data_IF_942913972733
#
_entry.id   IF_942913972733
#
_cell.length_a   1.000
_cell.length_b   1.000
_cell.length_c   1.000
_cell.angle_alpha   90.00
_cell.angle_beta   90.00
_cell.angle_gamma   90.00
#
_symmetry.space_group_name_H-M   'P 1'
#
loop_
_entity.id
_entity.type
_entity.pdbx_description
1 polymer ?
#
# COMPACT_ATOMS: atom_id res chain seq x y z
N UNK A 1 -11.94 1.04 7.29
CA UNK A 1 -12.87 2.63 7.18
C UNK A 1 -11.80 3.00 6.47
N UNK A 2 -12.36 3.67 5.68
CA UNK A 2 -11.68 5.02 4.68
C UNK A 2 -12.03 5.96 5.82
N UNK A 3 -11.17 6.35 5.79
CA UNK A 3 -11.05 8.09 6.79
C UNK A 3 -10.68 9.10 6.19
N UNK A 4 -11.86 10.47 6.58
CA UNK A 4 -11.82 11.71 5.51
C UNK A 4 -10.44 12.16 5.84
N UNK A 5 -9.28 12.29 6.77
CA UNK A 5 -7.67 12.64 6.85
C UNK A 5 -7.45 12.22 5.97
N UNK A 6 -7.35 11.41 5.33
CA UNK A 6 -6.05 10.52 4.38
C UNK A 6 -6.89 10.84 3.30
N UNK A 7 -7.80 11.72 2.65
CA UNK A 7 -8.02 12.30 1.77
C UNK A 7 -7.23 13.01 1.04
N UNK A 8 -6.23 12.54 0.07
CA UNK A 8 -4.86 13.24 -0.42
C UNK A 8 -5.65 14.64 -1.68
N UNK A 9 -6.17 13.84 -2.84
CA UNK A 9 -6.89 14.45 -3.64
C UNK A 9 -8.62 13.76 -4.09
N UNK A 10 -9.70 14.60 -4.65
CA UNK A 10 -10.83 13.69 -4.96
C UNK A 10 -11.04 14.69 -5.99
N UNK A 11 -11.75 13.90 -6.79
CA UNK A 11 -11.90 14.56 -8.33
C UNK A 11 -13.24 13.64 -8.96
N UNK A 12 -13.98 14.58 -9.60
CA UNK A 12 -15.03 13.75 -10.41
C UNK A 12 -14.75 14.20 -11.50
N UNK A 13 -14.79 12.95 -12.62
CA UNK A 13 -14.79 12.77 -13.76
C UNK A 13 -16.11 13.29 -14.32
N UNK A 14 -16.15 13.88 -15.60
CA UNK A 14 -17.42 14.40 -16.52
C UNK A 14 -17.19 14.14 -17.70
N UNK A 15 -17.78 13.44 -18.96
CA UNK A 15 -17.78 13.52 -19.47
C UNK A 15 -18.21 14.16 -20.66
N UNK A 16 -17.78 15.14 -21.53
CA UNK A 16 -18.61 16.01 -22.29
C UNK A 16 -18.65 15.17 -23.93
N UNK A 17 -19.78 14.92 -24.86
CA UNK A 17 -19.99 14.91 -26.15
C UNK A 17 -19.58 15.84 -26.37
N UNK A 18 -18.88 15.34 -27.90
CA UNK A 18 -18.80 16.23 -29.51
C UNK A 18 -19.78 16.96 -29.77
N UNK A 19 -19.15 18.06 -30.08
CA UNK A 19 -20.79 19.19 -30.52
C UNK A 19 -20.08 19.28 -32.29
N UNK A 20 -21.22 19.70 -33.05
CA UNK A 20 -21.13 19.80 -34.12
C UNK A 20 -20.56 21.22 -34.79
N UNK A 21 -20.76 22.15 -33.57
CA UNK A 21 -20.29 23.43 -33.83
C UNK A 21 -19.17 23.90 -32.64
N UNK A 22 -18.58 24.87 -32.50
CA UNK A 22 -17.90 25.32 -31.78
C UNK A 22 -18.47 25.81 -30.48
N UNK A 23 -18.99 25.78 -30.08
CA UNK A 23 -19.69 26.27 -28.53
C UNK A 23 -19.00 26.24 -27.59
N UNK A 24 -19.40 27.53 -26.18
CA UNK A 24 -19.17 27.42 -24.67
C UNK A 24 -20.15 26.70 -23.90
N UNK A 25 -19.85 25.73 -23.42
CA UNK A 25 -20.41 24.76 -22.22
C UNK A 25 -20.59 25.59 -21.22
N UNK A 26 -21.76 25.82 -20.26
CA UNK A 26 -21.61 26.03 -18.97
C UNK A 26 -21.76 24.50 -18.17
N UNK A 27 -20.76 24.41 -17.65
CA UNK A 27 -20.79 23.05 -16.61
C UNK A 27 -20.75 23.53 -14.87
N UNK A 28 -22.21 22.76 -14.78
CA UNK A 28 -22.50 23.01 -13.05
C UNK A 28 -22.58 21.95 -12.52
N UNK A 29 -22.06 21.81 -11.09
CA UNK A 29 -21.71 20.56 -10.45
C UNK A 29 -22.54 20.64 -8.81
N UNK A 30 -23.88 20.96 -8.63
CA UNK A 30 -24.83 20.34 -7.60
C UNK A 30 -24.17 19.45 -6.52
N UNK A 31 -24.24 19.75 -5.38
CA UNK A 31 -24.86 18.48 -4.26
C UNK A 31 -26.52 18.76 -3.99
N UNK A 32 -26.97 17.61 -4.10
CA UNK A 32 -28.20 17.33 -3.48
C UNK A 32 -28.59 17.86 -2.34
N UNK A 33 -29.71 18.38 -1.70
CA UNK A 33 -29.71 18.90 -0.34
C UNK A 33 -31.38 18.43 -0.53
N UNK A 34 -31.87 17.68 0.70
CA UNK A 34 -33.49 17.45 1.26
C UNK A 34 -33.97 19.17 1.42
N UNK A 35 -35.25 18.78 0.99
CA UNK A 35 -36.50 20.17 0.89
C UNK A 35 -36.50 20.92 1.50
N UNK A 36 -36.40 20.80 2.77
CA UNK A 36 -36.26 21.64 4.10
C UNK A 36 -35.78 22.90 4.20
N UNK A 37 -34.46 23.23 3.35
CA UNK A 37 -33.64 24.08 3.55
C UNK A 37 -34.28 25.24 2.30
N UNK A 38 -35.48 25.19 1.66
CA UNK A 38 -35.51 26.22 0.61
C UNK A 38 -34.57 25.94 -0.39
N UNK A 39 -33.55 25.39 -0.88
CA UNK A 39 -32.89 25.07 -2.07
C UNK A 39 -32.81 23.60 -2.11
N UNK A 40 -32.84 23.10 -3.50
CA UNK A 40 -32.81 21.48 -3.77
C UNK A 40 -31.56 21.18 -3.89
N UNK A 41 -30.56 22.05 -4.15
CA UNK A 41 -29.50 21.80 -4.60
C UNK A 41 -28.20 22.90 -4.04
N UNK A 42 -27.26 22.71 -3.85
CA UNK A 42 -26.28 23.64 -3.24
C UNK A 42 -24.82 23.70 -4.79
N UNK A 43 -24.50 24.82 -4.84
CA UNK A 43 -23.70 24.57 -6.14
C UNK A 43 -22.25 24.37 -5.38
N UNK A 44 -21.85 23.27 -5.86
CA UNK A 44 -19.96 23.03 -5.98
C UNK A 44 -19.44 23.71 -6.68
N UNK A 45 -19.42 23.75 -7.78
CA UNK A 45 -19.25 24.74 -9.09
C UNK A 45 -19.25 24.92 -10.05
N UNK A 46 -18.93 25.79 -11.04
CA UNK A 46 -19.48 26.30 -12.19
C UNK A 46 -18.20 26.65 -12.97
N UNK A 47 -18.36 26.03 -14.00
CA UNK A 47 -17.16 26.08 -15.41
C UNK A 47 -17.63 26.29 -16.50
N UNK A 48 -16.63 27.64 -17.48
CA UNK A 48 -17.10 27.82 -18.60
C UNK A 48 -16.19 27.15 -19.37
N UNK A 49 -16.54 26.40 -20.32
CA UNK A 49 -15.71 25.49 -21.16
C UNK A 49 -15.63 26.07 -22.80
N UNK A 50 -14.82 26.15 -23.61
CA UNK A 50 -14.61 26.64 -24.68
C UNK A 50 -14.57 24.87 -25.63
N UNK A 51 -15.68 24.64 -26.55
CA UNK A 51 -15.56 23.26 -26.67
C UNK A 51 -15.49 23.27 -28.41
N UNK A 52 -14.54 23.05 -29.13
CA UNK A 52 -14.36 23.23 -30.12
C UNK A 52 -15.45 21.93 -31.22
N UNK A 53 -15.85 21.72 -32.44
CA UNK A 53 -16.08 21.03 -33.47
C UNK A 53 -15.49 19.50 -33.40
N UNK A 54 -16.47 18.45 -33.08
CA UNK A 54 -16.15 17.33 -33.22
C UNK A 54 -15.19 16.65 -32.46
N UNK A 55 -14.44 17.41 -30.91
CA UNK A 55 -13.87 17.00 -30.19
C UNK A 55 -14.58 16.69 -29.14
N UNK A 56 -14.80 15.49 -28.29
CA UNK A 56 -15.06 15.04 -27.20
C UNK A 56 -14.28 15.25 -25.66
N UNK A 57 -14.48 15.53 -24.43
CA UNK A 57 -13.26 15.53 -23.59
C UNK A 57 -13.92 15.71 -22.28
N UNK A 58 -12.67 15.02 -21.61
CA UNK A 58 -12.82 14.74 -19.99
C UNK A 58 -12.29 15.95 -18.91
N UNK A 59 -13.67 16.57 -18.43
CA UNK A 59 -13.66 17.45 -17.27
C UNK A 59 -13.52 17.13 -15.83
N UNK A 60 -12.40 17.17 -15.12
CA UNK A 60 -12.28 17.06 -13.56
C UNK A 60 -12.60 18.51 -12.56
N UNK A 61 -13.65 17.99 -11.98
CA UNK A 61 -14.41 19.07 -10.90
C UNK A 61 -13.23 18.53 -9.24
N UNK A 62 -12.44 19.54 -8.42
CA UNK A 62 -12.44 19.10 -7.41
C UNK A 62 -13.54 19.07 -6.14
N UNK A 63 -13.87 17.71 -5.68
CA UNK A 63 -15.27 17.54 -5.10
C UNK A 63 -14.00 17.00 -3.31
N UNK A 64 -13.21 17.02 -3.24
CA UNK A 64 -12.48 16.97 -1.59
C UNK A 64 -12.94 17.41 -1.10
N UNK A 65 -13.47 18.75 -0.91
CA UNK A 65 -14.09 18.89 0.72
C UNK A 65 -15.53 18.40 0.61
N UNK A 66 -16.38 17.82 -0.35
CA UNK A 66 -17.57 17.54 -0.03
C UNK A 66 -17.42 15.73 0.58
N UNK A 67 -16.68 15.59 -0.06
CA UNK A 67 -16.31 14.11 -0.26
C UNK A 67 -16.00 13.95 1.41
N UNK A 68 -15.68 14.71 1.74
CA UNK A 68 -14.83 14.62 3.42
C UNK A 68 -15.88 14.77 4.55
N UNK A 69 -16.58 15.54 3.90
CA UNK A 69 -17.81 15.92 4.82
C UNK A 69 -18.87 14.51 4.87
N UNK A 70 -18.82 13.88 3.25
CA UNK A 70 -19.81 12.88 3.42
C UNK A 70 -19.50 11.76 4.20
N UNK A 71 -17.94 11.68 4.00
CA UNK A 71 -17.12 10.09 4.62
C UNK A 71 -17.52 10.55 6.20
N UNK A 72 -17.72 12.00 6.91
CA UNK A 72 -18.23 11.95 8.26
C UNK A 72 -19.61 11.87 8.57
N UNK A 73 -20.23 12.67 7.69
CA UNK A 73 -21.90 12.47 7.74
C UNK A 73 -22.52 11.62 6.41
N UNK A 74 -22.30 10.22 6.70
CA UNK A 74 -22.91 9.50 5.42
C UNK A 74 -24.23 10.19 4.93
N UNK A 75 -25.34 10.59 6.13
CA UNK A 75 -26.78 10.62 5.95
C UNK A 75 -26.38 11.69 5.25
N UNK A 76 -25.55 13.22 4.91
CA UNK A 76 -25.64 14.16 4.29
C UNK A 76 -25.46 13.92 2.64
N UNK A 77 -25.55 12.45 2.24
CA UNK A 77 -25.20 12.03 0.54
C UNK A 77 -26.31 11.79 0.31
N UNK A 78 -26.80 13.08 -0.52
CA UNK A 78 -28.45 13.24 -1.36
C UNK A 78 -27.68 12.63 -3.00
N UNK A 79 -26.39 12.64 -3.35
CA UNK A 79 -25.80 12.54 -4.51
C UNK A 79 -25.67 13.95 -5.29
N UNK A 80 -24.62 13.76 -6.39
CA UNK A 80 -24.44 15.22 -7.67
C UNK A 80 -25.11 15.23 -8.34
N UNK A 81 -25.37 16.57 -8.89
CA UNK A 81 -26.37 16.50 -9.55
C UNK A 81 -24.97 17.52 -10.78
N UNK A 82 -25.37 16.78 -12.14
CA UNK A 82 -24.16 17.20 -13.02
C UNK A 82 -25.27 18.04 -14.24
N UNK A 83 -24.71 19.16 -14.54
CA UNK A 83 -25.81 19.22 -15.61
C UNK A 83 -24.40 20.79 -16.35
N UNK A 84 -24.24 20.00 -17.86
CA UNK A 84 -23.81 20.78 -19.07
C UNK A 84 -24.24 21.53 -20.07
N UNK A 85 -24.84 22.39 -19.95
CA UNK A 85 -25.22 23.35 -21.13
C UNK A 85 -24.47 23.97 -22.25
N UNK A 86 -25.04 23.31 -23.44
CA UNK A 86 -24.58 24.57 -24.46
C UNK A 86 -24.94 25.89 -24.97
N UNK A 87 -24.79 27.04 -25.42
CA UNK A 87 -25.66 28.30 -26.01
C UNK A 87 -26.85 27.97 -26.28
N UNK A 88 -27.46 26.74 -26.80
CA UNK A 88 -28.56 26.17 -27.27
C UNK A 88 -29.39 26.02 -26.16
N UNK A 89 -28.92 25.31 -24.93
CA UNK A 89 -29.49 24.32 -24.19
C UNK A 89 -29.51 23.18 -24.36
N UNK A 90 -28.31 22.29 -25.34
CA UNK A 90 -28.24 21.25 -25.06
C UNK A 90 -27.57 20.44 -24.11
N UNK A 91 -27.75 19.73 -23.51
CA UNK A 91 -26.88 18.74 -22.89
C UNK A 91 -26.26 17.75 -23.30
N UNK A 92 -25.07 17.76 -23.07
CA UNK A 92 -23.08 17.88 -22.96
C UNK A 92 -22.95 16.73 -22.58
N UNK A 93 -23.32 16.95 -20.87
CA UNK A 93 -22.96 15.67 -20.15
C UNK A 93 -23.36 14.37 -20.22
N UNK A 94 -22.37 13.40 -20.51
CA UNK A 94 -22.74 12.18 -20.20
C UNK A 94 -23.27 11.54 -18.96
N UNK A 95 -24.21 11.55 -18.64
CA UNK A 95 -24.65 10.97 -17.12
C UNK A 95 -25.35 9.44 -16.97
N UNK A 96 -25.93 9.51 -17.68
CA UNK A 96 -26.69 7.99 -18.68
C UNK A 96 -25.64 7.43 -19.77
N UNK A 97 -25.44 6.84 -19.72
CA UNK A 97 -24.87 5.79 -21.27
C UNK A 97 -25.43 5.63 -21.99
N UNK A 98 -25.56 5.98 -23.30
CA UNK A 98 -26.15 6.03 -24.86
C UNK A 98 -25.33 4.21 -24.97
N UNK A 99 -26.24 3.28 -26.14
CA UNK A 99 -25.28 2.57 -26.75
C UNK A 99 -24.27 3.29 -27.72
N UNK A 100 -22.78 3.04 -27.32
CA UNK A 100 -21.67 3.48 -28.24
C UNK A 100 -20.79 4.43 -26.82
N UNK A 101 -21.19 4.75 -25.82
CA UNK A 101 -20.78 5.48 -24.79
C UNK A 101 -20.56 4.46 -23.46
N UNK A 102 -19.62 3.46 -23.70
CA UNK A 102 -19.28 2.60 -22.65
C UNK A 102 -18.00 2.72 -22.07
N UNK A 103 -18.16 3.25 -20.53
CA UNK A 103 -17.07 3.96 -19.96
C UNK A 103 -16.65 5.58 -20.41
N UNK A 104 -18.08 5.89 -20.23
CA UNK A 104 -17.74 7.19 -20.26
C UNK A 104 -18.59 8.22 -19.42
N UNK A 105 -19.35 7.36 -18.49
CA UNK A 105 -20.08 7.45 -17.24
C UNK A 105 -19.16 8.16 -16.66
N UNK A 106 -19.92 8.94 -15.48
CA UNK A 106 -18.85 10.17 -14.19
C UNK A 106 -18.94 8.83 -13.11
N UNK A 107 -17.62 9.28 -12.75
CA UNK A 107 -16.83 8.58 -11.63
C UNK A 107 -16.08 9.56 -11.01
N UNK A 108 -15.52 9.03 -9.47
CA UNK A 108 -14.80 9.78 -8.61
C UNK A 108 -13.53 9.27 -8.37
N UNK A 109 -12.37 9.73 -9.09
CA UNK A 109 -11.40 9.45 -8.72
C UNK A 109 -10.73 9.67 -7.32
N UNK A 110 -10.20 9.08 -6.31
CA UNK A 110 -9.92 9.44 -4.85
C UNK A 110 -8.54 8.58 -4.72
N UNK A 111 -7.48 9.77 -4.49
CA UNK A 111 -6.67 9.46 -3.88
C UNK A 111 -5.98 9.22 -2.77
N UNK A 112 -5.37 8.55 -1.98
CA UNK A 112 -5.96 8.22 -0.39
C UNK A 112 -4.08 7.94 -0.59
N UNK A 113 -3.56 8.70 0.78
CA UNK A 113 -2.48 8.32 1.72
C UNK A 113 -2.54 7.55 2.60
N UNK A 114 -2.01 6.08 2.12
CA UNK A 114 -1.93 4.91 3.00
C UNK A 114 -0.66 5.41 3.69
N UNK A 115 -1.18 5.62 4.78
CA UNK A 115 0.08 5.94 6.11
C UNK A 115 0.45 4.26 6.46
N UNK A 116 2.10 4.06 6.37
CA UNK A 116 2.61 2.46 6.90
C UNK A 116 1.42 1.84 7.99
N UNK A 117 0.89 1.07 7.66
CA UNK A 117 0.16 0.00 8.45
C UNK A 117 1.12 -0.69 8.90
N UNK A 118 1.72 -0.47 9.94
CA UNK A 118 2.71 -1.85 10.21
C UNK A 118 2.15 -2.58 10.92
N UNK A 119 1.48 -3.79 10.25
CA UNK A 119 0.76 -5.06 10.77
C UNK A 119 1.84 -5.89 11.44
N UNK A 120 1.29 -6.22 12.46
CA UNK A 120 1.62 -6.88 13.69
C UNK A 120 2.54 -8.64 12.67
N UNK A 121 4.10 -8.15 12.12
CA UNK A 121 4.59 -9.20 11.46
C UNK A 121 4.51 -10.51 12.61
N UNK A 122 4.31 -11.62 11.81
CA UNK A 122 4.65 -12.67 12.51
C UNK A 122 5.46 -12.57 13.38
N UNK A 123 5.64 -13.07 14.69
CA UNK A 123 6.28 -13.35 15.79
C UNK A 123 7.64 -14.07 14.93
N UNK A 124 8.68 -14.25 14.50
CA UNK A 124 9.22 -15.53 14.15
C UNK A 124 9.72 -16.18 15.14
N UNK A 125 9.62 -17.74 15.20
CA UNK A 125 10.07 -18.97 16.04
C UNK A 125 11.32 -18.39 16.42
N UNK A 126 10.82 -18.87 18.28
CA UNK A 126 11.86 -18.97 18.85
C UNK A 126 12.06 -20.48 19.40
N UNK A 127 13.24 -21.18 19.12
CA UNK A 127 13.31 -22.66 19.97
C UNK A 127 13.96 -23.32 20.20
N UNK A 128 14.52 -23.96 21.48
CA UNK A 128 14.89 -24.36 22.46
C UNK A 128 16.40 -25.38 21.75
N UNK A 129 17.19 -25.82 21.78
CA UNK A 129 17.79 -27.00 21.60
C UNK A 129 17.41 -28.41 21.56
N UNK A 130 16.35 -28.27 22.40
CA UNK A 130 16.07 -29.33 22.35
C UNK A 130 14.14 -29.22 21.36
N UNK A 131 13.94 -28.75 21.13
CA UNK A 131 13.01 -28.65 20.27
C UNK A 131 12.78 -29.60 19.30
N UNK A 132 11.57 -30.15 19.01
CA UNK A 132 11.04 -31.26 17.86
C UNK A 132 10.63 -30.29 16.62
N UNK A 133 10.91 -29.33 16.90
CA UNK A 133 10.57 -28.40 15.34
C UNK A 133 11.33 -28.11 14.24
N UNK A 134 10.68 -28.88 13.12
CA UNK A 134 10.98 -29.01 11.80
C UNK A 134 11.05 -27.75 10.82
N UNK A 135 10.28 -26.82 11.12
CA UNK A 135 9.91 -25.73 10.45
C UNK A 135 11.28 -24.59 10.45
N UNK A 136 11.41 -23.38 10.16
CA UNK A 136 12.15 -22.59 10.28
C UNK A 136 12.03 -21.85 11.60
N UNK A 137 13.50 -22.03 12.44
CA UNK A 137 13.30 -21.49 13.64
C UNK A 137 14.19 -20.77 14.21
N UNK A 138 14.34 -19.60 14.83
CA UNK A 138 15.81 -19.55 15.90
C UNK A 138 16.16 -19.81 16.55
N UNK A 139 17.33 -20.66 17.09
CA UNK A 139 18.00 -20.67 18.02
C UNK A 139 19.02 -20.85 18.66
N UNK A 140 18.77 -20.51 19.98
CA UNK A 140 19.79 -19.42 20.98
C UNK A 140 21.53 -20.29 20.05
N UNK A 141 22.44 -19.36 20.15
CA UNK A 141 23.87 -19.63 20.05
C UNK A 141 24.43 -18.68 20.65
N UNK A 142 25.68 -18.95 21.67
CA UNK A 142 26.67 -17.88 22.32
C UNK A 142 27.78 -18.03 21.78
N UNK A 143 28.28 -16.87 21.29
CA UNK A 143 30.06 -17.27 20.89
C UNK A 143 30.67 -16.46 22.15
N UNK A 144 31.04 -17.20 22.34
CA UNK A 144 32.69 -16.42 22.84
C UNK A 144 33.81 -16.74 22.27
N UNK A 145 34.49 -15.41 22.62
CA UNK A 145 35.60 -14.60 21.84
C UNK A 145 37.09 -15.42 22.19
N UNK A 146 36.98 -15.71 23.41
CA UNK A 146 37.97 -16.33 24.50
C UNK A 146 38.23 -18.29 23.61
N UNK A 147 37.26 -18.45 23.95
CA UNK A 147 37.01 -20.02 23.26
C UNK A 147 37.89 -19.87 21.11
N UNK A 148 37.63 -18.80 21.09
CA UNK A 148 38.44 -18.84 19.84
C UNK A 148 40.02 -18.44 19.83
N UNK A 149 40.40 -17.87 20.68
CA UNK A 149 41.36 -17.04 21.26
C UNK A 149 41.93 -15.59 20.54
N UNK A 150 40.67 -15.28 20.03
CA UNK A 150 41.02 -13.82 19.93
C UNK A 150 40.73 -12.68 20.90
N UNK A 151 42.06 -12.77 21.35
CA UNK A 151 42.52 -11.79 21.92
C UNK A 151 42.53 -10.23 21.93
N UNK A 152 42.20 -9.90 20.55
CA UNK A 152 42.35 -9.01 20.16
C UNK A 152 41.30 -7.61 20.45
N UNK A 153 39.70 -8.96 20.87
CA UNK A 153 38.78 -8.22 21.14
C UNK A 153 38.43 -7.95 22.77
N UNK A 154 38.46 -6.98 22.93
CA UNK A 154 38.40 -6.56 24.63
C UNK A 154 37.22 -6.37 24.78
N UNK A 155 36.11 -6.22 24.18
CA UNK A 155 34.65 -6.27 24.96
C UNK A 155 33.45 -6.66 24.14
N UNK A 156 32.64 -6.76 23.40
CA UNK A 156 31.94 -8.22 24.53
C UNK A 156 32.57 -9.14 24.22
N UNK A 157 33.23 -9.65 25.82
CA UNK A 157 34.18 -11.35 25.44
C UNK A 157 33.11 -12.37 24.78
N UNK A 158 32.00 -11.97 25.30
CA UNK A 158 30.63 -13.24 25.25
C UNK A 158 29.44 -12.68 24.67
N UNK A 159 28.67 -12.84 23.62
CA UNK A 159 27.30 -12.48 23.25
C UNK A 159 26.64 -13.40 22.39
N UNK A 160 25.15 -13.03 22.69
CA UNK A 160 24.39 -14.00 21.69
C UNK A 160 24.16 -13.81 20.38
N UNK A 161 24.51 -14.42 19.89
CA UNK A 161 24.65 -14.32 18.30
C UNK A 161 22.94 -14.51 17.66
N UNK A 162 22.46 -16.39 18.10
CA UNK A 162 21.58 -16.96 17.58
C UNK A 162 21.60 -17.64 16.28
N UNK A 163 21.11 -18.52 15.63
CA UNK A 163 21.56 -18.62 14.01
C UNK A 163 20.14 -19.60 14.03
N UNK A 164 19.69 -19.01 12.71
CA UNK A 164 18.60 -19.71 11.82
C UNK A 164 18.72 -21.73 11.32
N UNK A 165 17.91 -22.02 11.62
CA UNK A 165 17.85 -23.73 11.55
C UNK A 165 16.22 -24.21 10.95
N UNK A 166 16.15 -25.04 10.40
CA UNK A 166 14.88 -26.05 10.29
C UNK A 166 14.39 -26.15 8.68
N UNK A 167 13.18 -26.51 8.40
CA UNK A 167 13.02 -26.75 6.97
C UNK A 167 12.14 -25.64 6.80
N UNK A 168 11.72 -25.07 5.42
CA UNK A 168 10.98 -23.94 4.70
C UNK A 168 10.04 -24.85 3.63
N UNK A 169 8.43 -24.92 4.31
CA UNK A 169 7.67 -25.50 3.17
C UNK A 169 7.65 -24.59 1.77
N UNK A 170 7.54 -24.93 0.73
CA UNK A 170 6.57 -24.21 -0.27
C UNK A 170 5.25 -23.69 -0.12
N UNK A 171 5.11 -22.45 0.01
CA UNK A 171 3.60 -21.62 -0.05
C UNK A 171 3.44 -21.35 -1.56
N UNK A 172 2.80 -22.22 -2.40
CA UNK A 172 2.07 -21.61 -3.54
C UNK A 172 1.05 -21.11 -3.35
N UNK A 173 0.71 -20.24 -3.85
CA UNK A 173 -0.98 -19.78 -4.19
C UNK A 173 -1.52 -20.56 -4.93
N UNK A 174 -2.51 -21.30 -3.76
CA UNK A 174 -3.31 -21.95 -4.33
C UNK A 174 -4.28 -21.43 -5.78
N UNK A 175 -3.89 -21.07 -6.97
CA UNK A 175 -4.67 -20.74 -8.33
C UNK A 175 -5.99 -22.24 -8.35
N UNK A 176 -5.46 -23.14 -8.13
CA UNK A 176 -6.07 -24.69 -8.78
C UNK A 176 -6.27 -25.60 -7.43
N UNK A 177 -7.17 -26.49 -7.47
CA UNK A 177 -7.01 -27.63 -6.46
C UNK A 177 -5.62 -28.47 -6.50
N UNK A 178 -5.29 -28.58 -7.72
CA UNK A 178 -4.42 -29.60 -7.92
C UNK A 178 -2.70 -29.39 -7.37
N UNK A 179 -2.75 -27.52 -7.36
CA UNK A 179 -1.57 -27.06 -6.97
C UNK A 179 -0.75 -27.70 -5.32
N UNK A 180 -1.79 -28.37 -5.04
CA UNK A 180 -1.28 -28.98 -3.21
C UNK A 180 -0.18 -29.97 -3.93
N UNK A 181 -0.32 -31.03 -5.03
CA UNK A 181 0.53 -32.21 -5.06
C UNK A 181 1.93 -31.69 -5.57
N UNK A 182 2.05 -31.01 -5.96
CA UNK A 182 3.82 -30.09 -5.81
C UNK A 182 4.50 -29.55 -5.10
N UNK A 183 4.20 -29.61 -3.89
CA UNK A 183 4.30 -29.29 -2.66
C UNK A 183 5.27 -31.11 -2.30
N UNK A 184 4.52 -31.93 -2.04
CA UNK A 184 4.84 -33.87 -2.08
C UNK A 184 6.19 -33.73 -2.64
N UNK A 185 6.15 -33.28 -4.02
CA UNK A 185 6.96 -34.17 -4.89
C UNK A 185 8.77 -33.57 -4.92
N UNK A 186 8.75 -32.45 -4.57
CA UNK A 186 9.91 -31.68 -4.25
C UNK A 186 11.05 -32.60 -3.18
N UNK A 187 11.87 -33.53 -3.58
CA UNK A 187 13.44 -33.88 -2.73
C UNK A 187 13.73 -32.80 -2.00
N UNK A 188 14.51 -33.33 -1.03
CA UNK A 188 15.87 -32.81 -0.16
C UNK A 188 16.28 -31.61 -1.52
N UNK A 189 16.89 -30.75 -1.06
CA UNK A 189 18.24 -30.43 -1.36
C UNK A 189 18.83 -28.80 -2.61
N UNK A 190 17.84 -28.82 -3.21
CA UNK A 190 18.50 -27.67 -4.44
C UNK A 190 17.41 -26.91 -5.04
N UNK A 191 16.13 -26.21 -4.54
CA UNK A 191 15.23 -25.37 -5.51
C UNK A 191 14.46 -24.77 -4.64
N UNK A 192 14.92 -24.68 -2.99
CA UNK A 192 13.63 -24.22 -2.28
C UNK A 192 13.94 -23.43 -1.54
N UNK A 193 12.90 -22.56 -0.65
CA UNK A 193 13.28 -21.66 0.43
C UNK A 193 14.05 -21.94 1.45
N UNK A 194 14.96 -21.27 1.53
CA UNK A 194 16.00 -21.44 2.56
C UNK A 194 15.73 -20.75 4.04
N UNK A 195 15.84 -21.14 4.74
CA UNK A 195 16.01 -20.64 6.22
C UNK A 195 16.83 -19.63 6.73
N UNK A 196 16.44 -18.50 6.37
CA UNK A 196 17.97 -17.36 6.84
C UNK A 196 17.59 -16.32 7.63
N UNK A 197 18.06 -15.91 8.20
CA UNK A 197 18.13 -14.45 8.93
C UNK A 197 17.23 -13.59 8.31
N UNK A 198 15.78 -13.11 8.13
CA UNK A 198 15.37 -11.92 7.94
C UNK A 198 15.06 -10.49 8.56
N UNK A 199 15.81 -10.48 9.52
CA UNK A 199 16.54 -9.40 10.81
C UNK A 199 17.82 -9.75 11.14
N UNK A 200 18.77 -9.11 11.29
CA UNK A 200 19.80 -8.88 12.22
C UNK A 200 19.84 -7.43 12.84
N UNK A 201 20.43 -7.87 13.97
CA UNK A 201 20.83 -6.40 14.47
C UNK A 201 22.51 -6.51 14.82
N UNK A 202 23.08 -5.54 15.31
CA UNK A 202 24.54 -5.03 14.97
C UNK A 202 24.83 -5.32 16.34
N UNK A 203 26.12 -5.31 17.06
CA UNK A 203 26.58 -5.21 18.19
C UNK A 203 28.22 -4.27 18.26
N UNK A 204 27.92 -2.97 19.46
CA UNK A 204 28.89 -2.53 19.95
C UNK A 204 30.24 -3.88 19.91
N UNK A 205 31.31 -3.02 19.92
CA UNK A 205 32.64 -3.93 19.69
C UNK A 205 34.05 -2.65 20.13
N UNK A 206 34.90 -3.13 21.33
CA UNK A 206 36.20 -2.89 21.16
C UNK A 206 37.16 -3.59 20.99
N UNK A 207 37.65 -3.39 20.11
CA UNK A 207 38.96 -3.96 19.73
C UNK A 207 40.54 -3.59 19.09
N UNK A 208 41.47 -4.22 18.94
CA UNK A 208 42.47 -4.15 18.47
C UNK A 208 42.49 -4.30 17.17
N UNK A 209 42.96 -3.04 16.14
CA UNK A 209 43.64 -3.52 14.85
C UNK A 209 45.25 -3.49 14.64
N UNK A 210 45.09 -3.72 13.54
CA UNK A 210 46.60 -4.50 12.62
C UNK A 210 47.60 -3.21 13.31
N UNK A 211 47.21 -2.32 13.81
CA UNK A 211 48.41 -1.02 14.40
C UNK A 211 48.64 -1.27 15.63
N UNK A 212 47.57 -1.63 16.65
CA UNK A 212 47.37 -2.09 17.87
C UNK A 212 46.98 -1.12 18.57
N UNK A 213 45.92 -0.03 17.62
CA UNK A 213 44.66 0.86 18.22
C UNK A 213 43.96 0.14 18.63
N UNK A 214 43.22 1.03 19.65
CA UNK A 214 41.92 0.83 20.26
C UNK A 214 40.57 0.98 19.47
N UNK A 215 40.30 0.66 18.46
CA UNK A 215 38.72 1.02 17.98
C UNK A 215 37.71 0.34 18.72
N UNK A 216 36.77 1.27 18.84
CA UNK A 216 35.50 1.08 19.23
C UNK A 216 34.66 1.12 18.22
N UNK A 217 33.58 0.23 17.89
CA UNK A 217 32.94 0.46 16.70
C UNK A 217 31.46 -0.12 16.91
N UNK A 218 30.65 -0.30 15.81
CA UNK A 218 29.22 -0.66 15.88
C UNK A 218 29.59 -1.66 14.68
N UNK A 219 29.22 -2.72 14.88
CA UNK A 219 29.44 -4.23 13.78
C UNK A 219 28.14 -4.58 13.27
N UNK A 220 27.80 -4.32 12.49
CA UNK A 220 26.39 -4.43 11.83
C UNK A 220 25.93 -6.49 11.61
N UNK A 221 25.00 -6.58 11.88
CA UNK A 221 24.88 -7.89 11.68
C UNK A 221 25.75 -8.90 12.03
N UNK A 222 25.20 -9.21 13.26
CA UNK A 222 26.13 -9.75 14.38
C UNK A 222 25.11 -10.95 15.58
N UNK A 223 23.50 -10.05 15.50
CA UNK A 223 22.58 -11.09 16.00
C UNK A 223 21.65 -11.13 15.45
N UNK A 224 21.31 -12.65 15.29
CA UNK A 224 20.12 -13.07 14.21
C UNK A 224 18.60 -12.48 15.44
N UNK A 225 17.89 -11.63 14.75
CA UNK A 225 16.79 -11.53 16.05
C UNK A 225 15.57 -12.46 15.20
N UNK A 226 15.45 -12.45 13.68
CA UNK A 226 14.69 -13.07 13.43
C UNK A 226 14.79 -14.00 12.27
N UNK A 227 14.48 -15.39 11.89
CA UNK A 227 14.66 -15.99 10.97
C UNK A 227 13.35 -16.12 9.99
N UNK A 228 13.43 -16.78 8.85
CA UNK A 228 12.41 -16.83 7.54
C UNK A 228 12.93 -17.60 6.77
N UNK A 229 11.96 -17.87 6.18
CA UNK A 229 11.92 -18.72 4.55
C UNK A 229 11.96 -17.70 3.75
N UNK A 230 13.16 -18.01 2.71
CA UNK A 230 13.39 -17.07 1.40
C UNK A 230 13.96 -17.94 0.74
#
# INVERSE_FOLDING_TARGET
KFQANRIVRAQLWVHLRAVHEATTVFLQISRLTPVTDGSRHVRIRSLKIDVNAGVSSWQSIDVKQVLAVWLRQPETNWGIEINAFDTRGNKLAVTSAEPGEEGLQPFMEVKISEGPRRARRDLGLDCDENSPESRCCRYPLTVDFEDFGWDWIIAPKRYKANYCSGECEYMYLQKYPHTHLVNKANPRGTAGPCCTPTKMSPINMLYFNRKEQIIYGKIPSMVVDRCGCS
#
